data_IF_668011422352
#
_entry.id   IF_668011422352
#
_cell.length_a   1.000
_cell.length_b   1.000
_cell.length_c   1.000
_cell.angle_alpha   90.00
_cell.angle_beta   90.00
_cell.angle_gamma   90.00
#
_symmetry.space_group_name_H-M   'P 1'
#
loop_
_entity.id
_entity.type
_entity.pdbx_description
1 polymer ?
#
# COMPACT_ATOMS: atom_id res chain seq x y z
N UNK A 1 -3.31 -10.78 6.63
CA UNK A 1 -2.25 -10.64 6.02
C UNK A 1 -1.71 -9.23 6.96
N UNK A 2 -0.56 -9.12 6.20
CA UNK A 2 -0.07 -7.61 7.06
C UNK A 2 1.16 -7.10 6.02
N UNK A 3 1.27 -6.02 5.95
CA UNK A 3 1.84 -5.02 5.18
C UNK A 3 2.99 -4.98 6.23
N UNK A 4 4.65 -4.98 5.46
CA UNK A 4 5.80 -4.65 6.35
C UNK A 4 6.33 -3.51 5.99
N UNK A 5 6.30 -2.48 6.49
CA UNK A 5 6.60 -0.98 5.05
C UNK A 5 7.55 -0.52 6.20
N UNK A 6 8.77 0.21 5.11
CA UNK A 6 10.28 1.15 6.06
C UNK A 6 9.71 2.50 5.66
N UNK A 7 9.85 2.65 7.36
CA UNK A 7 9.14 4.03 7.46
C UNK A 7 10.40 5.30 6.54
N UNK A 8 11.14 5.24 5.88
CA UNK A 8 12.38 5.56 5.12
C UNK A 8 11.87 6.05 3.46
N UNK A 9 10.73 5.38 3.12
CA UNK A 9 11.26 4.96 1.68
C UNK A 9 9.43 5.63 0.97
N UNK A 10 9.14 5.37 0.14
CA UNK A 10 7.92 6.22 -0.87
C UNK A 10 8.03 5.40 -1.91
N UNK A 11 6.63 5.39 -2.58
CA UNK A 11 6.11 4.77 -3.99
C UNK A 11 6.08 3.49 -3.62
N UNK A 12 5.48 2.93 -2.57
CA UNK A 12 5.63 1.63 -2.22
C UNK A 12 6.71 0.60 -1.90
N UNK A 13 7.69 1.19 -2.24
CA UNK A 13 9.26 0.68 -2.02
C UNK A 13 9.55 -0.12 -0.80
N UNK A 14 10.45 -1.13 -0.87
CA UNK A 14 10.30 -2.16 0.25
C UNK A 14 9.12 -2.18 1.04
N UNK A 15 8.08 -1.93 0.28
CA UNK A 15 6.79 -3.07 1.13
C UNK A 15 7.00 -4.38 1.00
N UNK A 16 6.59 -5.28 1.86
CA UNK A 16 6.66 -6.72 2.01
C UNK A 16 4.88 -7.09 2.33
N UNK A 17 4.63 -8.05 1.78
CA UNK A 17 3.55 -8.77 2.04
C UNK A 17 3.77 -9.95 3.26
N UNK A 18 3.14 -10.16 4.41
CA UNK A 18 3.26 -10.93 5.39
C UNK A 18 1.76 -11.90 5.60
N UNK A 19 2.04 -13.12 5.54
CA UNK A 19 0.15 -13.76 5.70
C UNK A 19 0.06 -14.55 7.04
N UNK A 20 1.59 -14.45 7.74
CA UNK A 20 1.52 -14.40 8.98
C UNK A 20 2.83 -14.20 9.99
N UNK A 21 2.54 -14.27 11.27
CA UNK A 21 3.59 -13.72 12.51
C UNK A 21 4.91 -14.36 12.09
N UNK A 22 5.02 -15.57 11.74
CA UNK A 22 6.75 -16.18 11.19
C UNK A 22 7.16 -15.33 9.98
N UNK A 23 6.63 -15.17 9.30
CA UNK A 23 6.95 -14.41 7.98
C UNK A 23 7.51 -12.98 8.40
N UNK A 24 6.35 -12.16 9.79
CA UNK A 24 6.85 -11.09 9.73
C UNK A 24 8.17 -11.40 10.51
N UNK A 25 8.31 -12.29 11.51
CA UNK A 25 9.53 -12.21 11.84
C UNK A 25 10.75 -12.52 11.23
N UNK A 26 10.33 -13.52 10.03
CA UNK A 26 11.79 -13.77 9.22
C UNK A 26 12.12 -12.46 8.33
N UNK A 27 11.09 -11.75 7.67
CA UNK A 27 11.30 -10.81 7.34
C UNK A 27 12.20 -9.69 8.07
N UNK A 28 11.71 -9.90 9.32
CA UNK A 28 12.35 -8.40 10.16
C UNK A 28 13.73 -8.76 10.62
N UNK A 29 13.83 -10.25 11.01
CA UNK A 29 15.29 -10.75 11.27
C UNK A 29 16.68 -10.17 10.30
N UNK A 30 15.80 -10.33 8.94
CA UNK A 30 17.17 -9.74 7.63
C UNK A 30 16.97 -8.35 7.84
N UNK A 31 16.51 -7.21 8.36
CA UNK A 31 16.70 -5.93 8.43
C UNK A 31 17.51 -5.46 9.51
N UNK A 32 18.31 -4.44 8.92
CA UNK A 32 19.23 -3.40 9.83
C UNK A 32 18.88 -3.67 11.02
N UNK A 33 19.27 -3.41 12.44
CA UNK A 33 19.32 -3.90 13.57
C UNK A 33 18.74 -2.18 13.99
N UNK A 34 19.38 -1.10 13.48
CA UNK A 34 18.48 0.41 13.42
C UNK A 34 17.44 1.23 12.93
N UNK A 35 17.26 0.33 11.64
CA UNK A 35 15.96 0.24 10.92
C UNK A 35 14.69 0.38 11.63
N UNK A 36 13.95 1.51 10.87
CA UNK A 36 12.67 1.75 11.62
C UNK A 36 11.42 1.21 10.43
N UNK A 37 10.38 -0.27 11.31
CA UNK A 37 9.31 -0.58 10.01
C UNK A 37 8.55 -0.89 10.93
N UNK A 38 7.48 -0.23 9.93
CA UNK A 38 5.67 0.05 9.96
C UNK A 38 4.89 -0.95 9.73
N UNK A 39 4.45 -2.11 11.21
CA UNK A 39 3.57 -3.49 10.49
C UNK A 39 2.17 -2.83 10.76
N UNK A 40 1.47 -2.80 9.28
CA UNK A 40 -0.08 -2.49 9.66
C UNK A 40 -0.68 -3.34 8.81
N UNK A 41 -1.80 -3.86 9.53
CA UNK A 41 -3.21 -4.99 9.18
C UNK A 41 -3.61 -4.73 8.02
N UNK A 42 -3.44 -5.66 6.97
CA UNK A 42 -3.92 -5.35 5.46
C UNK A 42 -5.41 -5.75 5.16
N UNK A 43 -5.94 -4.92 4.56
CA UNK A 43 -7.12 -4.82 3.72
C UNK A 43 -7.62 -6.12 3.21
N UNK A 44 -7.70 -7.50 3.49
CA UNK A 44 -7.85 -8.15 2.41
C UNK A 44 -9.21 -8.58 1.60
N UNK A 45 -10.10 -7.60 1.74
CA UNK A 45 -11.12 -8.15 0.90
C UNK A 45 -11.61 -6.53 0.73
N UNK A 46 -10.77 -5.57 -0.23
CA UNK A 46 -10.94 -4.53 -0.87
C UNK A 46 -12.20 -4.80 -1.80
N UNK A 47 -12.76 -3.65 -2.32
CA UNK A 47 -13.60 -3.32 -2.90
C UNK A 47 -12.77 -3.79 -4.68
N UNK A 48 -13.23 -4.00 -5.62
CA UNK A 48 -11.68 -4.35 -6.74
C UNK A 48 -12.84 -3.71 -8.06
N UNK A 49 -12.01 -3.53 -9.32
CA UNK A 49 -12.19 -2.88 -10.30
C UNK A 49 -12.00 -4.11 -11.28
N UNK A 50 -12.58 -4.47 -12.49
CA UNK A 50 -12.77 -5.79 -12.64
C UNK A 50 -11.47 -6.43 -12.62
N UNK A 51 -11.59 -7.20 -11.32
CA UNK A 51 -10.88 -8.09 -10.85
C UNK A 51 -9.62 -7.69 -10.31
N UNK A 52 -8.95 -6.08 -10.29
CA UNK A 52 -7.88 -5.67 -9.71
C UNK A 52 -8.33 -4.53 -8.72
N UNK A 53 -7.15 -4.63 -7.85
CA UNK A 53 -7.25 -3.77 -6.44
C UNK A 53 -6.77 -2.57 -6.91
N UNK A 54 -7.30 -1.15 -6.37
CA UNK A 54 -8.04 0.06 -7.36
C UNK A 54 -7.37 1.05 -5.90
N UNK A 55 -7.02 2.31 -6.50
CA UNK A 55 -7.41 4.04 -5.61
C UNK A 55 -7.63 4.57 -6.70
N UNK A 56 -8.22 5.87 -5.98
CA UNK A 56 -8.53 7.41 -6.78
C UNK A 56 -7.33 8.32 -6.15
N UNK A 57 -6.58 8.63 -7.44
CA UNK A 57 -6.09 9.76 -7.30
C UNK A 57 -7.01 10.65 -7.29
N UNK A 58 -7.14 11.74 -6.54
CA UNK A 58 -7.74 13.03 -6.45
C UNK A 58 -6.59 14.11 -5.93
N UNK A 59 -6.94 15.44 -6.45
CA UNK A 59 -5.98 16.53 -5.56
C UNK A 59 -6.76 17.34 -5.34
N UNK A 60 -6.22 17.84 -4.00
CA UNK A 60 -6.64 19.12 -3.19
C UNK A 60 -5.87 20.11 -2.76
N UNK A 61 -6.18 21.37 -2.08
CA UNK A 61 -5.64 22.44 -1.88
C UNK A 61 -6.22 22.97 -1.13
N UNK A 62 -5.37 23.13 0.56
CA UNK A 62 -5.72 24.21 1.48
C UNK A 62 -5.11 25.45 1.01
N UNK A 63 -6.06 26.01 1.11
CA UNK A 63 -5.59 28.05 1.15
C UNK A 63 -5.42 28.62 2.23
N UNK A 64 -4.67 29.76 2.31
CA UNK A 64 -3.91 30.52 3.82
C UNK A 64 -5.18 31.18 4.23
N UNK A 65 -6.82 30.80 3.64
CA UNK A 65 -8.00 31.21 4.84
C UNK A 65 -8.56 29.77 5.31
N UNK A 66 -8.11 28.43 5.10
CA UNK A 66 -8.25 27.77 5.73
C UNK A 66 -8.92 26.96 5.17
N UNK A 67 -9.49 27.56 3.83
CA UNK A 67 -10.09 26.32 2.60
C UNK A 67 -9.85 25.36 2.17
N UNK A 68 -10.62 24.30 1.95
CA UNK A 68 -9.70 23.23 1.56
C UNK A 68 -10.59 22.87 0.04
N UNK A 69 -10.01 23.03 -1.33
CA UNK A 69 -10.74 23.01 -2.02
C UNK A 69 -9.88 21.36 -3.12
N UNK A 70 -11.04 20.83 -3.40
CA UNK A 70 -10.86 19.78 -4.75
C UNK A 70 -11.13 20.02 -5.86
N UNK A 71 -10.21 19.37 -6.34
CA UNK A 71 -10.32 19.06 -8.19
C UNK A 71 -10.73 18.19 -8.00
N UNK A 72 -12.44 18.65 -9.44
CA UNK A 72 -13.15 17.85 -9.89
C UNK A 72 -13.03 16.75 -10.26
N UNK A 73 -11.92 16.52 -11.33
CA UNK A 73 -11.10 14.74 -11.91
C UNK A 73 -10.35 14.60 -11.12
N UNK A 74 -10.68 13.17 -11.02
CA UNK A 74 -9.45 12.13 -10.39
C UNK A 74 -9.26 10.97 -11.84
N UNK A 75 -8.60 10.40 -11.66
CA UNK A 75 -8.61 9.08 -12.36
C UNK A 75 -8.42 7.81 -11.10
N UNK A 76 -8.55 6.85 -11.74
CA UNK A 76 -8.58 5.07 -10.83
C UNK A 76 -7.05 4.91 -11.14
N UNK A 77 -6.62 4.48 -10.34
CA UNK A 77 -5.04 3.53 -10.47
C UNK A 77 -5.22 1.95 -10.28
N UNK A 78 -5.36 1.00 -10.49
CA UNK A 78 -5.17 -0.47 -10.43
C UNK A 78 -3.61 -0.72 -10.92
N UNK A 79 -3.81 -2.26 -10.03
CA UNK A 79 -2.83 -3.18 -9.72
C UNK A 79 -2.50 -3.96 -11.35
N UNK A 80 -1.15 -3.97 -11.53
CA UNK A 80 -0.94 -4.90 -12.99
C UNK A 80 -1.98 -6.20 -12.86
N UNK A 81 -1.80 -6.73 -11.93
CA UNK A 81 -2.98 -8.49 -12.13
C UNK A 81 -3.64 -8.37 -11.13
N UNK A 82 -4.61 -9.53 -11.64
CA UNK A 82 -5.78 -9.61 -10.89
C UNK A 82 -5.64 -9.92 -9.08
N UNK A 83 -6.18 -9.43 -8.25
CA UNK A 83 -6.22 -9.52 -6.89
C UNK A 83 -6.27 -11.32 -6.72
N UNK A 84 -5.23 -11.12 -5.62
CA UNK A 84 -5.05 -12.84 -5.12
C UNK A 84 -5.03 -12.62 -3.55
N UNK A 85 -5.32 -13.13 -2.90
CA UNK A 85 -5.13 -13.21 -0.98
C UNK A 85 -3.65 -13.96 -0.94
N UNK A 86 -3.72 -15.25 -1.37
CA UNK A 86 -2.75 -15.93 -1.44
C UNK A 86 -1.44 -15.39 -2.07
N UNK A 87 -1.33 -14.82 -2.60
CA UNK A 87 -0.10 -13.92 -3.46
C UNK A 87 0.79 -13.02 -2.53
N UNK A 88 2.00 -12.79 -2.45
CA UNK A 88 2.80 -12.27 -2.09
C UNK A 88 3.20 -11.32 -2.81
N UNK A 89 3.40 -11.35 -3.87
CA UNK A 89 3.89 -10.42 -5.44
C UNK A 89 2.73 -8.35 -4.81
N UNK A 90 3.90 -8.07 -4.95
CA UNK A 90 3.17 -6.55 -4.90
C UNK A 90 2.95 -5.93 -5.88
N UNK A 91 3.05 -6.68 -6.86
CA UNK A 91 2.11 -6.00 -8.16
C UNK A 91 0.34 -6.49 -8.23
N UNK A 92 0.05 -6.98 -7.43
CA UNK A 92 -1.40 -7.91 -6.93
C UNK A 92 -2.00 -6.72 -6.05
N UNK A 93 -1.01 -6.37 -4.95
CA UNK A 93 -1.40 -5.35 -3.91
C UNK A 93 -1.56 -4.01 -3.67
N UNK A 94 -0.33 -3.37 -4.28
CA UNK A 94 -0.08 -1.74 -4.40
C UNK A 94 -0.13 -1.31 -6.13
N UNK A 95 -0.87 -0.75 -5.85
CA UNK A 95 -1.34 0.52 -6.87
C UNK A 95 -0.44 1.55 -7.19
N UNK A 96 0.04 1.89 -6.94
CA UNK A 96 1.67 2.48 -6.76
C UNK A 96 2.96 2.61 -7.49
N UNK A 97 3.20 1.73 -8.03
CA UNK A 97 4.12 0.43 -8.58
C UNK A 97 4.60 1.74 -9.44
#
# INVERSE_FOLDING_TARGET
MWLLKPASLNQGRGIEVCHNFKDIMKQLAGKPPNSIWLLQKYIERPLLFKGRKFDIRMWAVGTSKSELLYYKHGYLRTTSSDYDTAATDTYIHLTNN
#
